data_IF_852105885812
#
_entry.id   IF_852105885812
#
_cell.length_a   1.000
_cell.length_b   1.000
_cell.length_c   1.000
_cell.angle_alpha   90.00
_cell.angle_beta   90.00
_cell.angle_gamma   90.00
#
_symmetry.space_group_name_H-M   'P 1'
#
loop_
_entity.id
_entity.type
_entity.pdbx_description
1 polymer ?
#
# COMPACT_ATOMS: atom_id res chain seq x y z
N UNK A 1 3.54 17.61 10.88
CA UNK A 1 2.08 16.58 10.58
C UNK A 1 3.20 16.03 9.61
N UNK A 2 3.16 14.82 10.24
CA UNK A 2 3.66 13.68 9.38
C UNK A 2 2.55 12.91 8.85
N UNK A 3 2.98 12.73 7.26
CA UNK A 3 1.52 11.97 6.80
C UNK A 3 1.40 10.51 7.41
N UNK A 4 2.31 9.86 7.65
CA UNK A 4 2.02 9.04 8.48
C UNK A 4 1.25 9.05 9.64
N UNK A 5 1.68 10.10 10.25
CA UNK A 5 0.63 10.18 11.62
C UNK A 5 -0.86 9.76 11.72
N UNK A 6 -1.25 10.82 10.34
CA UNK A 6 -2.69 10.89 9.92
C UNK A 6 -3.58 10.11 9.34
N UNK A 7 -2.83 9.31 8.72
CA UNK A 7 -3.22 7.58 8.42
C UNK A 7 -3.59 6.58 9.46
N UNK A 8 -2.91 6.65 10.64
CA UNK A 8 -2.81 5.55 11.67
C UNK A 8 -4.26 6.44 12.50
N UNK A 9 -4.28 7.35 12.40
CA UNK A 9 -5.65 7.78 13.17
C UNK A 9 -6.92 7.60 12.43
N UNK A 10 -6.82 7.85 11.14
CA UNK A 10 -8.15 7.59 10.52
C UNK A 10 -8.42 6.04 10.21
N UNK A 11 -7.13 5.11 10.77
CA UNK A 11 -7.67 3.74 10.59
C UNK A 11 -8.48 3.82 11.82
N UNK A 12 -7.54 4.03 13.18
CA UNK A 12 -8.55 4.04 14.58
C UNK A 12 -9.89 4.50 14.52
N UNK A 13 -10.26 4.97 13.42
CA UNK A 13 -11.91 5.56 13.90
C UNK A 13 -12.71 4.48 12.83
N UNK A 14 -12.10 3.49 11.81
CA UNK A 14 -12.80 2.52 10.98
C UNK A 14 -12.95 1.62 11.27
N UNK A 15 -13.91 0.70 11.45
CA UNK A 15 -14.76 -0.82 11.97
C UNK A 15 -13.72 -1.62 10.73
N UNK A 16 -13.86 -3.04 11.74
CA UNK A 16 -13.01 -3.74 10.92
C UNK A 16 -13.24 -4.82 10.09
N UNK A 17 -14.51 -4.40 9.64
CA UNK A 17 -15.18 -4.90 8.16
C UNK A 17 -14.62 -3.70 7.18
N UNK A 18 -14.93 -2.31 7.43
CA UNK A 18 -14.41 -1.48 6.59
C UNK A 18 -12.76 -1.48 6.12
N UNK A 19 -12.10 -2.26 7.64
CA UNK A 19 -10.87 -2.24 7.25
C UNK A 19 -10.54 -3.43 6.38
N UNK A 20 -11.11 -4.41 6.46
CA UNK A 20 -11.17 -5.76 5.58
C UNK A 20 -11.11 -5.45 3.90
N UNK A 21 -12.00 -4.23 3.93
CA UNK A 21 -12.56 -3.92 2.20
C UNK A 21 -11.33 -3.41 2.06
N UNK A 22 -10.91 -2.29 2.74
CA UNK A 22 -9.73 -1.54 2.47
C UNK A 22 -8.23 -2.18 2.03
N UNK A 23 -8.34 -3.00 2.77
CA UNK A 23 -7.30 -4.22 2.87
C UNK A 23 -7.45 -4.83 1.27
N UNK A 24 -8.55 -5.34 0.89
CA UNK A 24 -8.27 -6.09 -0.19
C UNK A 24 -7.93 -4.87 -1.42
N UNK A 25 -8.71 -3.85 -1.21
CA UNK A 25 -8.28 -2.69 -2.62
C UNK A 25 -6.99 -1.97 -2.22
N UNK A 26 -6.03 -2.04 -1.36
CA UNK A 26 -4.96 -1.16 -1.51
C UNK A 26 -4.08 -2.87 -2.05
N UNK A 27 -4.31 -4.31 -1.52
CA UNK A 27 -3.85 -5.15 -2.31
C UNK A 27 -3.91 -5.39 -3.31
N UNK A 28 -4.75 -4.87 -4.07
CA UNK A 28 -4.74 -5.22 -5.84
C UNK A 28 -4.67 -4.25 -6.05
N UNK A 29 -4.26 -2.83 -6.02
CA UNK A 29 -3.58 -1.57 -6.36
C UNK A 29 -1.99 -1.75 -6.80
N UNK A 30 -1.51 -2.66 -5.11
CA UNK A 30 -0.19 -2.85 -4.77
C UNK A 30 -0.15 -3.88 -6.05
N UNK A 31 -0.58 -4.62 -6.31
CA UNK A 31 -0.58 -5.56 -7.75
C UNK A 31 -0.34 -5.47 -8.68
N UNK A 32 -1.17 -4.41 -9.20
CA UNK A 32 -1.73 -3.53 -10.40
C UNK A 32 -0.55 -2.55 -10.65
N UNK A 33 0.23 -2.21 -9.32
CA UNK A 33 0.90 -1.17 -9.76
C UNK A 33 2.21 -2.35 -10.11
N UNK A 34 2.65 -3.14 -9.43
CA UNK A 34 3.77 -4.24 -9.47
C UNK A 34 3.44 -4.67 -11.20
N UNK A 35 2.51 -5.12 -11.90
CA UNK A 35 2.39 -5.76 -12.93
C UNK A 35 2.86 -4.18 -14.33
N UNK A 36 2.48 -2.93 -13.99
CA UNK A 36 2.34 -1.73 -14.27
C UNK A 36 4.10 -1.36 -14.58
N UNK A 37 4.89 -1.67 -13.48
CA UNK A 37 6.26 -1.22 -13.15
C UNK A 37 6.72 -2.36 -13.81
N UNK A 38 6.78 -4.00 -13.78
CA UNK A 38 7.38 -4.74 -14.53
C UNK A 38 7.03 -4.32 -15.79
N UNK A 39 6.16 -4.31 -16.76
CA UNK A 39 5.57 -4.08 -17.67
C UNK A 39 6.51 -2.86 -18.48
N UNK A 40 6.83 -1.78 -17.60
CA UNK A 40 7.51 -0.32 -18.15
C UNK A 40 8.99 -0.88 -18.00
N UNK A 41 9.42 -1.90 -17.38
CA UNK A 41 10.79 -2.32 -17.03
C UNK A 41 11.14 -3.41 -17.97
N UNK A 42 10.47 -3.88 -18.48
CA UNK A 42 10.28 -4.78 -19.82
C UNK A 42 10.38 -3.89 -21.57
N UNK A 43 10.17 -2.78 -21.49
CA UNK A 43 9.68 -2.03 -22.53
C UNK A 43 11.14 -1.67 -22.67
N UNK A 44 11.64 -1.02 -21.63
CA UNK A 44 13.61 -0.49 -21.97
C UNK A 44 13.35 0.83 -22.26
N UNK A 45 12.14 1.58 -22.27
CA UNK A 45 11.98 3.21 -22.44
C UNK A 45 11.20 3.80 -21.27
N UNK A 46 11.48 3.10 -20.54
CA UNK A 46 10.61 3.94 -19.39
C UNK A 46 11.33 5.32 -18.37
N UNK A 47 10.86 6.07 -18.31
CA UNK A 47 12.12 7.29 -17.82
C UNK A 47 11.60 6.77 -16.38
N UNK A 48 12.89 6.57 -15.97
CA UNK A 48 13.53 6.62 -14.68
C UNK A 48 12.87 7.44 -13.42
N UNK A 49 12.02 8.52 -14.09
CA UNK A 49 11.96 9.31 -12.78
C UNK A 49 10.29 8.54 -12.81
N UNK A 50 9.86 8.33 -13.52
CA UNK A 50 8.14 7.71 -13.52
C UNK A 50 8.86 6.18 -12.90
N UNK A 51 9.52 5.35 -13.28
CA UNK A 51 9.88 4.14 -12.47
C UNK A 51 9.82 4.34 -10.72
N UNK A 52 10.51 5.50 -10.51
CA UNK A 52 10.88 6.05 -9.27
C UNK A 52 9.51 6.11 -8.26
N UNK A 53 8.54 7.04 -9.06
CA UNK A 53 7.40 7.34 -8.38
C UNK A 53 6.61 6.56 -8.40
N UNK A 54 6.68 5.32 -9.59
CA UNK A 54 5.89 4.43 -9.12
C UNK A 54 5.87 3.06 -8.01
N UNK A 55 7.30 2.85 -7.77
CA UNK A 55 7.83 2.71 -6.47
C UNK A 55 7.68 2.77 -5.63
N UNK A 56 7.60 4.21 -5.24
CA UNK A 56 7.62 4.86 -4.16
C UNK A 56 6.16 4.91 -3.62
N UNK A 57 4.81 5.05 -4.75
CA UNK A 57 3.72 4.62 -4.63
C UNK A 57 3.55 3.14 -3.91
N UNK A 58 3.55 2.34 -4.58
CA UNK A 58 4.03 0.76 -4.53
C UNK A 58 4.44 0.53 -3.15
N UNK A 59 5.57 0.97 -2.54
CA UNK A 59 6.06 1.44 -1.00
C UNK A 59 5.37 1.97 -0.05
N UNK A 60 4.34 2.96 -0.40
CA UNK A 60 3.46 3.70 0.77
C UNK A 60 2.18 2.67 0.36
N UNK A 61 1.65 2.10 -0.45
CA UNK A 61 0.92 1.17 -0.02
C UNK A 61 1.44 -0.09 0.58
N UNK A 62 2.10 -0.69 0.62
CA UNK A 62 2.54 -1.54 1.42
C UNK A 62 2.59 -1.13 2.94
N UNK A 63 3.23 0.21 3.36
CA UNK A 63 3.49 0.33 4.23
C UNK A 63 2.10 0.53 5.21
N UNK A 64 0.71 1.26 4.22
CA UNK A 64 -0.81 1.08 4.48
C UNK A 64 -1.21 -0.09 4.71
N UNK A 65 -1.15 -1.53 3.87
CA UNK A 65 -1.59 -2.65 4.17
C UNK A 65 -0.86 -3.04 6.03
N UNK A 66 0.90 -2.94 5.74
CA UNK A 66 1.01 -3.64 7.07
C UNK A 66 0.35 -3.00 8.40
N UNK A 67 0.20 -1.40 8.08
CA UNK A 67 -0.95 -1.10 9.54
C UNK A 67 -2.08 -1.62 9.53
N UNK A 68 -2.77 -1.60 8.24
CA UNK A 68 -4.22 -2.47 8.56
C UNK A 68 -4.05 -3.86 9.10
N UNK A 69 -3.05 -4.49 8.17
CA UNK A 69 -2.95 -6.18 8.99
C UNK A 69 -2.78 -5.83 10.78
N UNK A 70 -1.54 -5.48 10.60
CA UNK A 70 -1.48 -5.53 12.52
C UNK A 70 -2.19 -4.93 13.09
N UNK A 71 -3.26 -4.04 12.39
CA UNK A 71 -4.90 -3.48 13.77
C UNK A 71 -5.69 -4.82 13.31
N UNK A 72 -5.85 -5.69 12.61
CA UNK A 72 -6.78 -6.46 11.99
C UNK A 72 -6.03 -7.91 12.73
N UNK A 73 -4.84 -7.90 12.79
CA UNK A 73 -4.12 -9.39 13.06
C UNK A 73 -3.41 -8.98 14.65
N UNK A 74 -4.07 -8.36 15.54
CA UNK A 74 -3.03 -8.34 16.57
C UNK A 74 -2.32 -9.27 17.44
N UNK A 75 -2.86 -10.16 17.47
CA UNK A 75 -2.54 -11.78 18.15
C UNK A 75 -1.85 -12.82 17.17
N UNK A 76 -1.18 -12.85 16.88
CA UNK A 76 -0.29 -13.94 15.62
C UNK A 76 1.42 -14.01 15.85
N UNK A 77 1.92 -12.98 16.65
CA UNK A 77 3.36 -12.70 16.60
C UNK A 77 3.60 -12.16 18.32
N UNK A 78 3.36 -13.28 19.04
CA UNK A 78 3.98 -12.68 20.52
C UNK A 78 4.21 -14.01 20.73
#
# INVERSE_FOLDING_TARGET
MNAQSDFARDLAMKTDEVLRVELEVFRREHRDLDDAIRALQERGTADQLTLQRLKKKKLLLKDRIALIEDRLTPDIIA
#
